data_IF_230283999382
#
_entry.id   IF_230283999382
#
_cell.length_a   1.000
_cell.length_b   1.000
_cell.length_c   1.000
_cell.angle_alpha   90.00
_cell.angle_beta   90.00
_cell.angle_gamma   90.00
#
_symmetry.space_group_name_H-M   'P 1'
#
loop_
_entity.id
_entity.type
_entity.pdbx_description
1 polymer ?
#
# COMPACT_ATOMS: atom_id res chain seq x y z
N UNK A 1 -31.13 8.73 -10.64
CA UNK A 1 -29.42 8.34 -10.74
C UNK A 1 -29.21 7.83 -8.92
N UNK A 2 -28.66 7.15 -9.12
CA UNK A 2 -28.62 5.89 -7.70
C UNK A 2 -27.42 6.59 -7.51
N UNK A 3 -27.51 7.47 -6.37
CA UNK A 3 -26.10 8.04 -5.46
C UNK A 3 -25.65 7.17 -5.15
N UNK A 4 -24.32 6.89 -5.39
CA UNK A 4 -23.36 5.90 -5.15
C UNK A 4 -22.44 6.16 -3.73
N UNK A 5 -22.95 5.23 -2.63
CA UNK A 5 -23.13 5.12 -1.49
C UNK A 5 -21.64 4.71 -1.60
N UNK A 6 -20.51 5.71 -1.70
CA UNK A 6 -18.79 5.68 -1.39
C UNK A 6 -18.46 5.34 -0.23
N UNK A 7 -19.50 5.21 0.96
CA UNK A 7 -19.04 5.89 2.24
C UNK A 7 -19.05 5.25 3.03
N UNK A 8 -19.57 4.05 2.70
CA UNK A 8 -19.79 3.02 4.10
C UNK A 8 -18.73 1.65 4.29
N UNK A 9 -17.87 1.59 3.27
CA UNK A 9 -16.79 0.44 3.12
C UNK A 9 -16.03 0.55 2.23
N UNK A 10 -14.44 0.99 2.87
CA UNK A 10 -13.23 1.04 2.29
C UNK A 10 -12.80 -0.26 1.60
N UNK A 11 -13.18 -1.29 2.10
CA UNK A 11 -13.01 -2.70 1.47
C UNK A 11 -13.63 -2.16 -0.21
N UNK A 12 -14.65 -2.38 0.04
CA UNK A 12 -15.61 -2.29 -1.08
C UNK A 12 -14.90 -1.60 -2.72
N UNK A 13 -14.16 0.18 -2.40
CA UNK A 13 -13.59 0.36 -3.38
C UNK A 13 -12.06 -0.43 -4.12
N UNK A 14 -11.46 -1.00 -2.90
CA UNK A 14 -10.22 -1.57 -2.85
C UNK A 14 -10.61 -2.93 -3.89
N UNK A 15 -11.67 -3.91 -3.14
CA UNK A 15 -12.42 -5.09 -3.86
C UNK A 15 -13.09 -4.64 -5.59
N UNK A 16 -13.44 -3.63 -5.69
CA UNK A 16 -13.97 -3.18 -7.01
C UNK A 16 -12.57 -2.75 -8.01
N UNK A 17 -11.91 -2.29 -7.62
CA UNK A 17 -10.33 -1.91 -8.26
C UNK A 17 -9.63 -3.48 -8.54
N UNK A 18 -9.93 -4.43 -7.49
CA UNK A 18 -9.11 -5.13 -7.63
C UNK A 18 -9.61 -6.39 -9.09
N UNK A 19 -11.44 -6.51 -8.63
CA UNK A 19 -12.31 -7.14 -10.23
C UNK A 19 -11.18 -6.73 -11.09
N UNK A 20 -11.64 -5.17 -11.33
CA UNK A 20 -11.47 -4.42 -12.22
C UNK A 20 -10.05 -4.66 -13.01
N UNK A 21 -9.24 -4.41 -12.19
CA UNK A 21 -7.91 -5.15 -12.48
C UNK A 21 -7.70 -7.17 -13.59
N UNK A 22 -7.93 -7.41 -12.34
CA UNK A 22 -8.50 -9.29 -12.76
C UNK A 22 -9.20 -9.41 -14.55
N UNK A 23 -9.83 -8.45 -14.51
CA UNK A 23 -11.06 -8.31 -15.53
C UNK A 23 -10.42 -7.54 -16.99
N UNK A 24 -9.76 -6.52 -16.53
CA UNK A 24 -9.41 -5.72 -17.83
C UNK A 24 -7.66 -5.32 -17.45
N UNK A 25 -7.05 -5.78 -16.24
CA UNK A 25 -5.46 -5.78 -16.29
C UNK A 25 -5.05 -6.29 -17.71
N UNK A 26 -3.29 -5.71 -18.39
CA UNK A 26 -2.77 -6.16 -19.48
C UNK A 26 -1.94 -6.98 -18.49
N UNK A 27 -1.33 -8.20 -18.57
CA UNK A 27 -0.57 -8.75 -18.50
C UNK A 27 0.85 -8.24 -18.75
N UNK A 28 2.16 -8.27 -18.11
CA UNK A 28 3.16 -8.15 -17.77
C UNK A 28 4.02 -8.75 -17.27
N UNK A 29 4.79 -9.03 -18.04
CA UNK A 29 6.57 -9.75 -17.47
C UNK A 29 7.26 -8.84 -16.54
N UNK A 30 7.20 -9.20 -15.03
CA UNK A 30 8.35 -8.56 -14.26
C UNK A 30 9.43 -8.82 -14.37
N UNK A 31 10.73 -8.44 -13.76
CA UNK A 31 11.89 -8.85 -13.75
C UNK A 31 11.77 -10.06 -12.88
N UNK A 32 11.11 -10.59 -11.93
CA UNK A 32 10.61 -11.37 -11.06
C UNK A 32 10.37 -12.29 -11.95
N UNK A 33 9.66 -12.75 -12.63
CA UNK A 33 9.07 -13.77 -13.81
C UNK A 33 7.76 -14.38 -13.34
N UNK A 34 7.49 -13.61 -12.08
CA UNK A 34 6.04 -14.32 -11.62
C UNK A 34 4.76 -13.76 -12.88
N UNK A 35 5.00 -12.46 -13.13
CA UNK A 35 4.33 -11.66 -14.18
C UNK A 35 3.32 -10.81 -13.19
N UNK A 36 2.72 -9.70 -13.55
CA UNK A 36 1.99 -8.96 -13.04
C UNK A 36 0.15 -8.70 -13.56
N UNK A 37 -0.79 -8.14 -13.67
CA UNK A 37 -2.02 -7.76 -14.35
C UNK A 37 -2.16 -6.07 -13.58
N UNK A 38 -1.49 -5.30 -14.73
CA UNK A 38 -2.28 -3.95 -14.51
C UNK A 38 -3.00 -3.37 -15.31
N UNK A 39 -3.38 -1.79 -15.13
CA UNK A 39 -4.14 -0.59 -15.51
C UNK A 39 -3.68 0.37 -15.53
N UNK A 40 -3.39 1.02 -16.47
CA UNK A 40 -3.04 2.20 -16.47
C UNK A 40 -3.11 3.48 -15.32
N UNK A 41 -4.22 3.40 -15.07
CA UNK A 41 -4.75 4.45 -13.68
C UNK A 41 -6.17 3.95 -13.68
N UNK A 42 -6.58 4.21 -12.25
CA UNK A 42 -7.61 4.03 -11.58
C UNK A 42 -7.68 5.12 -9.72
N UNK A 43 -8.88 5.26 -9.81
CA UNK A 43 -9.39 6.32 -8.95
C UNK A 43 -10.18 5.97 -8.65
N UNK A 44 -9.44 5.63 -7.00
CA UNK A 44 -10.41 5.41 -5.67
C UNK A 44 -10.72 6.72 -4.66
N UNK A 45 -11.95 6.90 -4.49
CA UNK A 45 -12.52 8.23 -3.45
C UNK A 45 -12.71 7.57 -1.85
N UNK A 46 -12.98 8.11 -0.75
CA UNK A 46 -12.77 8.30 0.51
C UNK A 46 -13.33 9.37 0.66
N UNK A 47 -14.19 9.17 1.72
CA UNK A 47 -15.06 10.15 2.62
C UNK A 47 -14.07 9.80 4.01
N UNK A 48 -13.52 10.75 4.25
CA UNK A 48 -12.20 10.98 5.58
C UNK A 48 -13.42 11.04 6.86
N UNK A 49 -14.96 11.88 6.73
CA UNK A 49 -15.75 12.19 7.43
C UNK A 49 -16.17 11.17 8.34
N UNK A 50 -16.05 9.75 7.73
CA UNK A 50 -16.71 8.30 7.93
C UNK A 50 -15.50 7.91 8.87
N UNK A 51 -14.39 8.76 8.98
CA UNK A 51 -13.47 7.83 9.46
C UNK A 51 -11.92 7.80 8.53
N UNK A 52 -11.23 7.28 9.26
CA UNK A 52 -9.70 6.00 8.49
C UNK A 52 -9.86 5.23 7.42
N UNK A 53 -9.90 5.47 6.09
CA UNK A 53 -9.94 4.41 5.37
C UNK A 53 -9.55 3.28 5.35
N UNK A 54 -9.44 2.01 6.70
CA UNK A 54 -7.97 0.94 7.31
C UNK A 54 -9.46 -0.05 5.92
N UNK A 55 -8.42 -0.90 5.38
CA UNK A 55 -8.63 -1.91 4.53
C UNK A 55 -8.74 -3.12 5.81
N UNK A 56 -9.89 -4.06 6.01
CA UNK A 56 -10.26 -4.84 7.51
C UNK A 56 -10.20 -6.42 6.04
N UNK A 57 -10.09 -6.44 5.09
CA UNK A 57 -9.97 -7.96 3.93
C UNK A 57 -8.76 -8.55 4.43
N UNK A 58 -7.48 -7.83 5.32
CA UNK A 58 -6.98 -9.07 5.97
C UNK A 58 -6.07 -8.30 7.47
N UNK A 59 -5.81 -8.81 8.28
CA UNK A 59 -5.54 -8.08 9.39
C UNK A 59 -4.20 -7.45 9.51
N UNK A 60 -4.40 -5.87 8.89
CA UNK A 60 -2.95 -4.66 8.89
C UNK A 60 -2.76 -4.21 10.05
N UNK A 61 -1.16 -4.30 10.29
CA UNK A 61 -0.45 -3.25 11.67
C UNK A 61 -0.39 -2.10 11.65
N UNK A 62 -1.89 -1.33 11.67
CA UNK A 62 -1.74 0.19 12.02
C UNK A 62 -0.93 0.78 12.60
N UNK A 63 -0.09 0.34 13.42
CA UNK A 63 0.96 1.07 14.06
C UNK A 63 2.01 1.47 13.59
N UNK A 64 2.08 0.43 12.57
CA UNK A 64 3.60 0.39 11.40
C UNK A 64 2.88 1.24 10.44
N UNK A 65 1.26 1.38 10.02
CA UNK A 65 0.94 2.44 8.46
C UNK A 65 1.04 3.41 9.33
N UNK A 66 1.23 4.13 10.27
CA UNK A 66 0.63 5.43 10.82
C UNK A 66 1.91 5.86 10.91
N UNK A 67 3.45 5.00 11.26
CA UNK A 67 4.66 5.51 11.77
C UNK A 67 5.33 5.46 10.39
N UNK A 68 5.00 4.81 9.24
CA UNK A 68 5.83 4.95 7.91
C UNK A 68 5.05 5.60 7.21
N UNK A 69 3.53 6.65 7.25
CA UNK A 69 3.16 7.36 6.89
C UNK A 69 4.02 8.88 7.51
N UNK A 70 4.10 8.56 8.60
CA UNK A 70 5.17 10.35 9.06
C UNK A 70 6.02 9.82 8.88
N UNK A 71 6.90 9.04 8.65
CA UNK A 71 8.19 8.99 8.10
C UNK A 71 8.08 9.81 7.01
N UNK A 72 7.34 9.20 5.62
CA UNK A 72 7.08 9.32 4.62
C UNK A 72 7.14 11.35 4.87
N UNK A 73 5.88 11.61 5.48
CA UNK A 73 6.01 13.23 5.44
C UNK A 73 6.52 14.15 5.77
N UNK A 74 7.85 13.23 6.36
CA UNK A 74 9.22 13.80 7.15
C UNK A 74 10.14 14.64 6.08
N UNK A 75 10.06 13.41 4.85
CA UNK A 75 11.16 13.54 3.65
C UNK A 75 12.62 12.74 3.85
N UNK A 76 12.35 12.22 5.29
CA UNK A 76 13.76 11.27 5.36
C UNK A 76 13.68 9.96 4.50
N UNK A 77 14.92 9.72 4.37
CA UNK A 77 15.18 8.52 3.51
C UNK A 77 16.02 7.36 4.40
N UNK A 78 16.12 8.11 5.94
CA UNK A 78 16.74 6.74 6.36
C UNK A 78 15.85 6.39 7.58
N UNK A 79 15.62 5.04 7.57
CA UNK A 79 15.26 3.45 8.27
C UNK A 79 14.91 4.37 9.87
N UNK A 80 16.16 4.72 10.20
CA UNK A 80 16.30 4.94 11.93
C UNK A 80 14.90 5.27 12.91
N UNK A 81 14.39 6.04 12.40
CA UNK A 81 13.08 6.37 12.93
C UNK A 81 12.18 5.19 13.03
N UNK A 82 11.74 4.48 11.81
CA UNK A 82 11.01 3.32 11.74
C UNK A 82 11.89 2.52 13.07
N UNK A 83 12.92 2.42 13.21
CA UNK A 83 13.50 1.31 13.43
C UNK A 83 13.67 1.68 15.09
N UNK A 84 13.93 2.48 15.47
CA UNK A 84 13.46 3.39 17.07
C UNK A 84 12.46 3.06 17.47
N UNK A 85 10.75 2.92 16.30
CA UNK A 85 9.45 3.01 16.76
C UNK A 85 9.52 1.60 16.64
N UNK A 86 10.21 0.70 16.77
CA UNK A 86 9.67 -1.38 16.73
C UNK A 86 8.88 -1.03 15.19
N UNK A 87 9.12 -0.29 14.19
CA UNK A 87 8.48 -0.65 12.79
C UNK A 87 9.60 -1.38 11.98
N UNK A 88 9.41 -3.07 11.03
CA UNK A 88 10.09 -3.53 11.15
C UNK A 88 10.22 -3.82 9.31
N UNK A 89 9.31 -3.02 8.84
CA UNK A 89 9.01 -3.21 7.39
C UNK A 89 9.91 -2.80 6.06
N UNK A 90 10.74 -2.33 6.52
CA UNK A 90 11.56 -1.89 5.86
C UNK A 90 13.36 -2.41 6.27
N UNK A 91 13.20 -2.80 7.42
CA UNK A 91 14.53 -3.33 7.85
C UNK A 91 15.63 -4.37 6.94
N UNK A 92 14.64 -5.68 6.47
CA UNK A 92 15.12 -6.71 5.48
C UNK A 92 16.01 -5.69 4.06
N UNK A 93 15.20 -4.94 3.86
CA UNK A 93 15.61 -4.42 2.69
C UNK A 93 16.98 -3.28 3.00
N UNK A 94 16.50 -2.78 3.89
CA UNK A 94 17.93 -1.75 4.22
C UNK A 94 19.36 -2.89 4.54
N UNK A 95 19.04 -4.14 5.42
CA UNK A 95 20.39 -5.07 5.32
C UNK A 95 20.25 -5.71 3.78
N UNK A 96 19.65 -6.09 3.43
CA UNK A 96 19.99 -6.34 2.07
C UNK A 96 21.02 -5.38 1.38
N UNK A 97 20.46 -4.13 1.17
CA UNK A 97 22.20 -3.04 0.43
C UNK A 97 22.78 -2.93 0.86
N UNK A 98 22.92 -3.34 2.15
CA UNK A 98 24.31 -2.62 2.90
C UNK A 98 24.90 -3.93 2.89
N UNK A 99 24.35 -4.93 2.80
CA UNK A 99 25.35 -6.11 2.03
C UNK A 99 25.76 -6.28 1.12
N UNK A 100 24.92 -5.96 0.26
CA UNK A 100 25.44 -6.13 -1.41
C UNK A 100 26.58 -4.81 -1.77
N UNK A 101 26.08 -3.63 -1.05
CA UNK A 101 27.83 -2.73 -0.76
C UNK A 101 28.86 -2.89 0.08
N UNK A 102 28.99 -3.82 0.68
CA UNK A 102 29.96 -4.17 1.25
C UNK A 102 31.03 -5.86 1.46
N UNK A 103 30.37 -6.08 0.19
CA UNK A 103 30.70 -7.30 -0.40
C UNK A 103 31.82 -6.69 -1.54
#
# INVERSE_FOLDING_TARGET
MQSYDFHKNPDKEYLSLMQHILENGIERKERTGIGAKSVFGHQMRFDLSLGFPLLTTKKVFIRGIIHELLWFLTGDTNIKYLVRNDVKIWNEWAFQVYLEKNQ
#
